data_IF_344391872464
#
_entry.id   IF_344391872464
#
_cell.length_a   1.000
_cell.length_b   1.000
_cell.length_c   1.000
_cell.angle_alpha   90.00
_cell.angle_beta   90.00
_cell.angle_gamma   90.00
#
_symmetry.space_group_name_H-M   'P 1'
#
loop_
_entity.id
_entity.type
_entity.pdbx_description
1 polymer ?
#
# COMPACT_ATOMS: atom_id res chain seq x y z
N UNK A 1 -4.18 -14.07 18.89
CA UNK A 1 -4.36 -12.76 17.90
C UNK A 1 -3.45 -11.72 18.57
N UNK A 2 -2.05 -11.45 17.79
CA UNK A 2 -1.08 -10.99 18.27
C UNK A 2 -1.32 -9.41 17.59
N UNK A 3 -1.57 -8.60 18.09
CA UNK A 3 -1.36 -7.33 18.39
C UNK A 3 -0.04 -6.79 17.47
N UNK A 4 0.11 -6.58 16.38
CA UNK A 4 0.77 -5.64 15.71
C UNK A 4 1.05 -4.45 16.16
N UNK A 5 2.31 -4.08 16.49
CA UNK A 5 2.22 -2.78 17.12
C UNK A 5 2.41 -1.42 15.94
N UNK A 6 0.78 -0.78 16.09
CA UNK A 6 0.15 -0.06 14.56
C UNK A 6 1.17 0.90 14.67
N UNK A 7 2.22 1.43 15.78
CA UNK A 7 2.54 2.86 16.15
C UNK A 7 3.96 2.67 15.12
N UNK A 8 4.16 1.61 14.74
CA UNK A 8 6.49 1.75 13.95
C UNK A 8 6.68 1.99 13.21
N UNK A 9 7.48 2.94 12.89
CA UNK A 9 7.67 3.65 11.49
C UNK A 9 8.00 2.63 10.58
N UNK A 10 8.44 2.90 9.23
CA UNK A 10 9.28 2.36 8.20
C UNK A 10 10.61 1.58 8.87
N UNK A 11 11.25 2.71 9.17
CA UNK A 11 12.89 2.68 9.68
C UNK A 11 12.85 1.57 10.77
N UNK A 12 11.77 1.85 11.58
CA UNK A 12 12.21 0.78 12.86
C UNK A 12 11.53 -0.81 12.45
N UNK A 13 10.43 -0.86 11.59
CA UNK A 13 10.07 -1.89 10.67
C UNK A 13 11.25 -2.65 9.89
N UNK A 14 11.96 -1.73 9.39
CA UNK A 14 12.79 -2.15 8.22
C UNK A 14 14.29 -2.76 9.24
N UNK A 15 14.78 -1.64 10.09
CA UNK A 15 15.38 -2.40 11.15
C UNK A 15 15.31 -3.61 11.80
N UNK A 16 13.97 -4.18 12.49
CA UNK A 16 13.81 -5.48 12.86
C UNK A 16 13.92 -6.50 11.84
N UNK A 17 13.72 -6.20 10.17
CA UNK A 17 13.52 -6.78 9.46
C UNK A 17 14.75 -7.30 8.96
N UNK A 18 16.00 -6.85 9.16
CA UNK A 18 17.13 -6.89 8.79
C UNK A 18 18.06 -7.62 9.65
N UNK A 19 17.22 -7.89 10.77
CA UNK A 19 17.57 -8.21 12.20
C UNK A 19 17.46 -9.74 12.02
N UNK A 20 16.36 -10.24 11.10
CA UNK A 20 15.57 -11.63 10.89
C UNK A 20 14.42 -11.86 11.27
N UNK A 21 13.90 -10.99 11.96
CA UNK A 21 12.24 -10.54 12.84
C UNK A 21 11.15 -11.23 12.21
N UNK A 22 11.27 -12.44 11.90
CA UNK A 22 9.52 -12.68 10.93
C UNK A 22 8.03 -11.56 11.06
N UNK A 23 7.84 -11.55 12.31
CA UNK A 23 6.86 -10.29 13.03
C UNK A 23 6.76 -9.36 12.34
N UNK A 24 8.35 -8.42 12.31
CA UNK A 24 8.45 -7.53 11.16
C UNK A 24 8.11 -8.12 9.76
N UNK A 25 8.67 -8.55 9.41
CA UNK A 25 8.35 -8.90 7.84
C UNK A 25 6.58 -8.58 7.36
N UNK A 26 6.22 -10.05 8.28
CA UNK A 26 4.58 -9.99 8.36
C UNK A 26 3.95 -8.43 8.28
N UNK A 27 4.61 -7.65 9.26
CA UNK A 27 3.82 -6.31 9.55
C UNK A 27 4.41 -5.60 8.02
N UNK A 28 5.35 -5.39 7.31
CA UNK A 28 5.71 -4.87 6.49
C UNK A 28 4.69 -5.15 5.18
N UNK A 29 4.61 -6.77 5.11
CA UNK A 29 3.97 -6.97 3.87
C UNK A 29 2.36 -6.68 4.21
N UNK A 30 1.69 -6.46 5.05
CA UNK A 30 0.46 -6.42 5.82
C UNK A 30 0.15 -4.70 5.38
N UNK A 31 1.29 -3.88 5.55
CA UNK A 31 1.52 -2.27 5.49
C UNK A 31 0.97 -1.88 3.87
N UNK A 32 1.87 -2.55 3.18
CA UNK A 32 2.13 -2.92 1.74
C UNK A 32 1.38 -3.25 0.64
N UNK A 33 0.48 -4.19 1.43
CA UNK A 33 -0.06 -5.59 0.29
C UNK A 33 -0.63 -4.81 -0.44
N UNK A 34 -1.74 -3.72 0.15
CA UNK A 34 -2.84 -2.90 -0.38
C UNK A 34 -2.27 -2.58 -1.46
N UNK A 35 -1.29 -1.60 -1.51
CA UNK A 35 -0.54 -0.67 -2.46
C UNK A 35 -0.57 -1.19 -3.61
N UNK A 36 0.25 -2.66 -3.35
CA UNK A 36 1.03 -3.59 -4.35
C UNK A 36 -0.47 -4.00 -5.31
N UNK A 37 -0.92 -4.55 -4.50
CA UNK A 37 -2.26 -4.68 -5.66
C UNK A 37 -3.29 -4.03 -6.18
N UNK A 38 -3.72 -2.86 -5.76
CA UNK A 38 -4.06 -1.39 -6.15
C UNK A 38 -3.31 -1.09 -7.37
N UNK A 39 -1.76 -1.30 -7.01
CA UNK A 39 -1.05 -0.63 -8.55
C UNK A 39 -1.37 -1.59 -9.58
N UNK A 40 -1.24 -3.13 -9.76
CA UNK A 40 -1.11 -4.17 -10.06
C UNK A 40 -2.41 -4.24 -11.07
N UNK A 41 -3.47 -3.90 -10.38
CA UNK A 41 -4.53 -4.41 -10.63
C UNK A 41 -5.10 -3.12 -11.66
N UNK A 42 -4.72 -2.13 -11.31
CA UNK A 42 -4.93 -0.94 -12.35
C UNK A 42 -4.04 -0.83 -13.75
N UNK A 43 -3.03 -1.47 -14.15
CA UNK A 43 -2.34 -2.01 -15.21
C UNK A 43 -2.86 -2.84 -15.61
N UNK A 44 -4.01 -3.40 -15.22
CA UNK A 44 -4.85 -4.26 -16.10
C UNK A 44 -4.74 -5.80 -16.21
N UNK A 45 -3.88 -6.44 -14.64
CA UNK A 45 -3.78 -7.71 -14.72
C UNK A 45 -4.78 -8.04 -13.94
N UNK A 46 -4.92 -9.62 -14.54
CA UNK A 46 -6.24 -10.06 -13.35
C UNK A 46 -5.98 -10.74 -12.02
N UNK A 47 -6.19 -11.56 -11.22
CA UNK A 47 -5.87 -12.11 -9.80
C UNK A 47 -4.81 -13.12 -9.72
N UNK A 48 -4.67 -13.26 -10.62
CA UNK A 48 -3.17 -14.73 -11.03
C UNK A 48 -2.35 -13.45 -11.22
N UNK A 49 -2.29 -13.42 -12.22
CA UNK A 49 -0.83 -11.94 -12.93
C UNK A 49 -0.74 -11.50 -11.46
N UNK A 50 -1.79 -10.23 -10.60
CA UNK A 50 -1.72 -9.80 -9.66
C UNK A 50 -1.13 -10.50 -8.30
N UNK A 51 -1.22 -11.57 -8.03
CA UNK A 51 -0.42 -12.46 -7.35
C UNK A 51 0.71 -12.65 -6.98
N UNK A 52 0.88 -13.14 -8.89
CA UNK A 52 2.57 -13.33 -9.03
C UNK A 52 3.15 -11.90 -9.06
N UNK A 53 2.91 -11.08 -9.72
CA UNK A 53 4.04 -9.70 -9.04
C UNK A 53 4.24 -9.35 -7.65
N UNK A 54 2.84 -9.71 -7.21
CA UNK A 54 3.32 -9.70 -5.61
C UNK A 54 3.84 -10.04 -4.91
N UNK A 55 3.91 -11.70 -5.26
CA UNK A 55 5.25 -12.56 -4.68
C UNK A 55 6.48 -11.98 -5.07
N UNK A 56 6.53 -11.78 -6.42
CA UNK A 56 8.14 -10.83 -7.07
C UNK A 56 8.33 -10.36 -5.93
N UNK A 57 7.44 -9.00 -6.29
CA UNK A 57 7.83 -7.32 -5.64
C UNK A 57 8.49 -7.95 -3.80
N UNK A 58 7.61 -8.86 -3.04
CA UNK A 58 8.25 -8.81 -2.01
C UNK A 58 9.79 -9.53 -1.80
N UNK A 59 9.48 -11.10 -2.86
CA UNK A 59 10.63 -11.52 -3.20
C UNK A 59 12.08 -10.64 -3.21
N UNK A 60 12.18 -9.74 -4.09
CA UNK A 60 12.87 -9.07 -4.45
C UNK A 60 13.04 -7.78 -3.62
N UNK A 61 11.99 -7.51 -3.02
CA UNK A 61 12.31 -6.65 -1.13
C UNK A 61 13.21 -7.14 -0.48
N UNK A 62 13.19 -8.33 0.47
CA UNK A 62 14.03 -9.40 0.85
C UNK A 62 15.10 -9.39 0.55
N UNK A 63 15.76 -9.75 -0.86
CA UNK A 63 16.85 -9.43 -1.09
C UNK A 63 17.66 -7.96 -1.62
N UNK A 64 16.74 -7.12 -1.55
CA UNK A 64 17.23 -5.26 -1.63
C UNK A 64 17.26 -4.79 -0.58
N UNK A 65 16.58 -5.22 0.44
CA UNK A 65 15.98 -4.44 2.07
C UNK A 65 17.54 -4.04 2.61
N UNK A 66 18.66 -4.93 2.47
CA UNK A 66 20.13 -4.21 3.37
C UNK A 66 20.80 -2.87 2.21
N UNK A 67 20.15 -2.95 1.03
CA UNK A 67 20.48 -2.37 0.34
C UNK A 67 19.91 -0.60 -0.21
N UNK A 68 18.73 -0.59 0.48
CA UNK A 68 18.24 0.39 0.75
C UNK A 68 18.79 1.64 1.92
N UNK A 69 19.40 2.24 1.23
CA UNK A 69 19.96 3.14 2.34
C UNK A 69 19.37 4.12 2.77
N UNK A 70 18.06 4.68 2.78
CA UNK A 70 16.93 5.53 3.50
C UNK A 70 15.41 4.95 3.43
N UNK A 71 15.48 4.14 4.65
CA UNK A 71 13.91 3.76 4.79
C UNK A 71 12.73 4.26 4.57
N UNK A 72 12.82 5.81 4.57
CA UNK A 72 11.88 6.92 3.98
C UNK A 72 11.82 6.31 2.60
N UNK A 73 12.80 5.95 1.61
CA UNK A 73 12.22 5.41 0.23
C UNK A 73 11.95 4.14 -0.30
N UNK A 74 11.04 3.30 1.08
CA UNK A 74 10.78 1.91 0.73
C UNK A 74 9.88 1.66 -0.13
N UNK A 75 8.74 2.97 0.79
CA UNK A 75 7.55 3.22 -0.35
C UNK A 75 8.12 3.37 -1.72
N UNK A 76 8.46 4.05 -2.31
CA UNK A 76 9.10 4.45 -3.69
C UNK A 76 9.25 3.19 -4.13
N UNK A 77 10.06 2.64 -3.66
CA UNK A 77 10.67 1.29 -3.89
C UNK A 77 9.88 0.41 -4.41
N UNK A 78 8.96 -0.08 -3.54
CA UNK A 78 8.10 -0.81 -3.58
C UNK A 78 6.73 -0.52 -5.06
N UNK A 79 6.56 0.77 -4.88
CA UNK A 79 5.63 1.46 -5.95
C UNK A 79 6.12 0.89 -7.26
N UNK A 80 7.79 1.54 -7.71
CA UNK A 80 8.10 1.65 -8.63
C UNK A 80 8.79 0.26 -9.26
N UNK A 81 8.65 -0.85 -8.55
CA UNK A 81 9.08 -2.16 -8.56
C UNK A 81 8.02 -3.10 -9.01
N UNK A 82 7.06 -2.60 -8.03
CA UNK A 82 5.60 -3.08 -8.30
C UNK A 82 4.68 -2.58 -10.13
N UNK A 83 5.02 -1.39 -10.46
CA UNK A 83 5.00 -1.04 -11.47
C UNK A 83 5.27 -1.47 -12.51
N UNK A 84 6.79 -1.68 -12.41
CA UNK A 84 7.89 -2.55 -13.34
C UNK A 84 7.39 -4.01 -13.80
N UNK A 85 7.00 -4.67 -12.38
CA UNK A 85 6.97 -6.47 -12.72
C UNK A 85 5.16 -6.24 -13.40
N UNK A 86 4.57 -5.93 -13.03
CA UNK A 86 3.23 -5.78 -13.51
C UNK A 86 3.23 -5.74 -15.04
N UNK A 87 3.89 -4.20 -15.73
CA UNK A 87 3.81 -3.76 -17.10
C UNK A 87 4.87 -5.06 -17.61
N UNK A 88 5.53 -5.31 -17.03
CA UNK A 88 6.49 -6.92 -18.14
C UNK A 88 6.08 -8.61 -17.95
N UNK A 89 4.95 -8.71 -16.49
CA UNK A 89 3.98 -9.59 -16.80
C UNK A 89 2.75 -9.07 -17.91
N UNK A 90 2.27 -8.03 -17.76
CA UNK A 90 1.30 -7.86 -19.02
C UNK A 90 2.16 -7.94 -19.91
N UNK A 91 2.98 -7.15 -20.62
CA UNK A 91 3.57 -7.52 -22.03
C UNK A 91 3.88 -9.54 -22.36
N UNK A 92 4.39 -10.28 -20.97
CA UNK A 92 4.36 -11.49 -21.52
C UNK A 92 3.10 -12.26 -21.58
N UNK A 93 2.30 -11.78 -20.91
CA UNK A 93 0.24 -12.02 -21.27
C UNK A 93 0.09 -11.99 -22.96
N UNK A 94 0.57 -10.59 -23.17
CA UNK A 94 0.17 -10.62 -24.73
C UNK A 94 0.62 -11.05 -25.57
N UNK A 95 2.02 -11.51 -25.60
CA UNK A 95 2.91 -12.51 -25.96
C UNK A 95 2.54 -13.67 -26.41
N UNK A 96 1.79 -14.25 -25.25
CA UNK A 96 0.89 -15.76 -25.50
C UNK A 96 -0.14 -15.63 -26.00
N UNK A 97 -0.56 -14.85 -26.05
CA UNK A 97 -2.33 -15.07 -26.90
C UNK A 97 -1.66 -14.46 -28.34
N UNK A 98 -0.81 -13.99 -28.81
CA UNK A 98 0.19 -13.97 -30.08
C UNK A 98 0.98 -14.72 -30.44
N UNK A 99 0.52 -16.01 -30.44
CA UNK A 99 1.45 -17.59 -30.61
C UNK A 99 1.65 -17.31 -32.32
N UNK A 100 2.40 -16.51 -33.36
CA UNK A 100 3.22 -16.47 -34.01
C UNK A 100 3.93 -15.66 -34.53
N UNK A 101 5.53 -16.31 -33.85
CA UNK A 101 6.74 -15.19 -34.47
C UNK A 101 7.77 -15.49 -33.10
N UNK A 102 8.72 -16.63 -33.23
CA UNK A 102 9.71 -16.28 -32.31
C UNK A 102 10.29 -15.70 -32.41
N UNK A 103 11.06 -15.07 -30.81
CA UNK A 103 12.57 -14.59 -31.44
C UNK A 103 12.78 -14.86 -29.57
N UNK A 104 13.47 -15.45 -29.59
CA UNK A 104 14.68 -15.63 -28.06
C UNK A 104 15.30 -14.66 -27.99
N UNK A 105 15.44 -14.01 -26.96
CA UNK A 105 16.03 -13.20 -26.72
C UNK A 105 16.08 -12.83 -24.99
N UNK A 106 16.11 -13.73 -24.13
CA UNK A 106 16.50 -14.02 -22.75
C UNK A 106 17.69 -12.69 -22.88
N UNK A 107 17.97 -11.56 -22.31
CA UNK A 107 18.53 -10.82 -21.74
C UNK A 107 18.66 -10.33 -20.09
N UNK A 108 19.73 -10.95 -19.41
CA UNK A 108 19.54 -10.99 -17.80
C UNK A 108 20.27 -9.66 -18.00
N UNK A 109 19.68 -8.99 -16.70
CA UNK A 109 20.46 -7.91 -16.38
C UNK A 109 20.80 -6.69 -16.52
N UNK A 110 20.04 -6.26 -17.65
CA UNK A 110 20.02 -4.67 -18.00
C UNK A 110 19.29 -3.76 -17.01
N UNK A 111 19.78 -2.50 -16.91
CA UNK A 111 19.20 -1.38 -16.74
C UNK A 111 18.21 -0.88 -17.46
N UNK A 112 16.76 -1.30 -17.84
CA UNK A 112 16.40 -1.26 -19.22
C UNK A 112 15.46 0.00 -19.00
N UNK A 113 15.64 0.98 -19.50
CA UNK A 113 15.50 2.04 -19.99
C UNK A 113 13.96 1.81 -20.66
N UNK A 114 12.86 1.50 -19.56
CA UNK A 114 11.81 1.07 -20.74
C UNK A 114 10.82 2.60 -20.61
N UNK A 115 10.65 2.77 -22.22
CA UNK A 115 10.27 4.14 -22.35
C UNK A 115 8.43 3.86 -21.36
N UNK A 116 8.36 5.49 -20.83
CA UNK A 116 7.43 5.74 -20.17
C UNK A 116 5.70 5.51 -21.09
N UNK A 117 5.38 4.39 -21.41
CA UNK A 117 4.16 4.04 -21.34
C UNK A 117 3.67 3.56 -20.47
N UNK A 118 3.75 3.95 -19.62
CA UNK A 118 2.78 3.86 -17.98
C UNK A 118 1.49 4.11 -18.26
N UNK A 119 0.73 3.08 -18.39
CA UNK A 119 -1.04 3.39 -18.08
C UNK A 119 -1.54 3.90 -17.00
N UNK A 120 -0.89 4.00 -16.06
CA UNK A 120 -0.91 4.83 -14.45
C UNK A 120 -0.27 6.32 -14.65
N UNK A 121 -1.04 7.24 -14.91
CA UNK A 121 -0.91 8.42 -15.00
C UNK A 121 -0.27 8.93 -13.64
N UNK A 122 1.05 9.44 -13.70
CA UNK A 122 1.79 10.07 -12.23
C UNK A 122 1.13 10.32 -11.24
N UNK A 123 0.35 11.06 -11.68
CA UNK A 123 -0.85 12.15 -10.40
C UNK A 123 -1.79 10.75 -9.85
N UNK A 124 -2.02 9.50 -10.94
CA UNK A 124 -2.99 8.30 -9.98
C UNK A 124 -1.64 7.60 -9.18
N UNK A 125 -0.68 7.29 -9.39
CA UNK A 125 0.18 6.66 -8.43
C UNK A 125 0.57 7.58 -7.57
N UNK A 126 0.57 8.72 -7.67
CA UNK A 126 0.75 10.15 -5.87
C UNK A 126 -0.36 9.73 -5.87
N UNK A 127 -1.58 10.02 -5.99
CA UNK A 127 -2.66 9.32 -5.55
C UNK A 127 -2.63 8.12 -4.48
N UNK A 128 -2.26 7.05 -4.62
CA UNK A 128 -2.17 5.53 -4.28
C UNK A 128 -0.96 5.53 -3.40
N UNK A 129 -0.28 6.34 -3.22
CA UNK A 129 1.00 6.40 -2.12
C UNK A 129 -0.11 7.37 -1.11
N UNK A 130 -0.22 8.69 -1.54
CA UNK A 130 -1.27 9.74 -0.39
C UNK A 130 -2.25 8.56 0.38
N UNK A 131 -3.13 7.89 -0.40
CA UNK A 131 -4.27 7.20 0.22
C UNK A 131 -3.54 6.22 0.91
N UNK A 132 -2.42 5.14 0.56
CA UNK A 132 -1.56 4.64 1.57
C UNK A 132 -0.90 4.76 2.83
N UNK A 133 -0.24 6.04 2.42
CA UNK A 133 -0.21 7.31 3.78
C UNK A 133 -1.03 6.91 4.73
N UNK A 134 -2.19 7.65 4.33
CA UNK A 134 -3.01 7.66 4.92
C UNK A 134 -3.70 6.51 5.94
N UNK A 135 -4.03 5.45 4.94
CA UNK A 135 -4.45 4.51 5.96
C UNK A 135 -3.40 3.98 6.87
N UNK A 136 -2.28 3.90 6.46
CA UNK A 136 -1.06 3.47 7.28
C UNK A 136 -1.07 4.88 8.84
N UNK A 137 -0.88 5.73 8.21
CA UNK A 137 -1.96 6.71 9.54
C UNK A 137 -2.95 6.54 10.34
N UNK A 138 -4.21 5.81 9.57
CA UNK A 138 -5.40 5.64 10.52
C UNK A 138 -5.10 4.15 11.21
N UNK A 139 -4.06 3.68 10.86
CA UNK A 139 -3.82 2.27 11.11
C UNK A 139 -3.10 2.19 12.71
N UNK A 140 -2.28 3.66 12.74
CA UNK A 140 -1.79 4.07 14.19
C UNK A 140 -2.10 5.14 15.40
N UNK A 141 -3.35 5.02 14.68
CA UNK A 141 -4.61 5.89 15.35
C UNK A 141 -5.11 5.27 16.46
N UNK A 142 -5.67 5.28 17.80
CA UNK A 142 -6.11 4.63 19.05
C UNK A 142 -7.69 4.28 18.72
N UNK A 143 -7.71 2.82 18.47
CA UNK A 143 -9.05 2.33 18.41
C UNK A 143 -10.22 3.48 18.19
N UNK A 144 -10.55 3.84 19.25
CA UNK A 144 -11.70 4.81 19.49
C UNK A 144 -11.61 5.98 18.09
N UNK A 145 -10.57 6.86 18.27
CA UNK A 145 -10.47 7.79 17.00
C UNK A 145 -10.51 6.92 15.56
N UNK A 146 -9.76 5.80 15.55
CA UNK A 146 -10.27 4.94 14.44
C UNK A 146 -11.35 4.78 13.75
N UNK A 147 -12.45 4.31 14.64
CA UNK A 147 -13.59 3.79 14.48
C UNK A 147 -14.27 4.90 14.17
N UNK A 148 -14.45 6.46 14.95
CA UNK A 148 -14.65 7.55 14.31
C UNK A 148 -14.74 7.80 13.20
N UNK A 149 -13.60 7.94 13.08
CA UNK A 149 -13.38 8.10 11.84
C UNK A 149 -13.38 7.39 10.63
N UNK A 150 -13.28 6.22 10.33
CA UNK A 150 -14.04 4.91 9.89
C UNK A 150 -15.59 5.11 9.51
N UNK A 151 -16.18 5.40 10.99
CA UNK A 151 -17.69 5.83 10.52
C UNK A 151 -18.10 6.71 10.02
N UNK A 152 -17.11 8.41 10.38
CA UNK A 152 -17.81 9.43 9.62
C UNK A 152 -17.32 9.55 7.81
N UNK A 153 -16.23 8.55 7.62
CA UNK A 153 -15.95 8.67 6.15
C UNK A 153 -16.29 7.79 5.52
N UNK A 154 -17.03 6.91 5.38
CA UNK A 154 -17.81 5.93 4.65
C UNK A 154 -17.54 6.43 3.23
N UNK A 155 -16.98 5.74 2.41
CA UNK A 155 -17.07 6.09 0.68
C UNK A 155 -18.64 5.37 0.57
N UNK A 156 -19.42 5.03 1.51
CA UNK A 156 -20.95 4.24 0.32
C UNK A 156 -21.86 5.36 1.06
N UNK A 157 -22.54 5.32 0.03
CA UNK A 157 -24.10 6.14 0.02
C UNK A 157 -24.59 6.31 1.08
N UNK A 158 -24.62 5.44 2.06
CA UNK A 158 -25.51 5.39 3.58
C UNK A 158 -24.38 6.24 4.37
N UNK A 159 -24.45 7.67 4.40
CA UNK A 159 -23.79 8.28 5.25
C UNK A 159 -24.86 8.15 6.91
N UNK A 160 -23.84 7.47 7.49
CA UNK A 160 -24.17 7.15 9.07
C UNK A 160 -24.79 8.68 10.03
N UNK A 161 -25.82 8.49 10.24
CA UNK A 161 -26.65 9.58 10.68
C UNK A 161 -25.99 10.24 12.24
N UNK A 162 -25.34 10.99 12.39
CA UNK A 162 -25.04 11.70 13.88
C UNK A 162 -25.54 11.08 15.04
N UNK A 163 -26.53 10.73 14.93
CA UNK A 163 -26.81 10.11 15.59
C UNK A 163 -26.89 8.58 16.39
N UNK A 164 -26.79 7.94 15.12
CA UNK A 164 -25.80 6.45 15.09
C UNK A 164 -24.47 6.37 15.34
N UNK A 165 -23.93 8.05 14.79
CA UNK A 165 -22.21 7.77 15.05
C UNK A 165 -22.60 7.38 16.45
N UNK A 166 -22.97 8.83 17.04
CA UNK A 166 -23.07 9.28 18.71
C UNK A 166 -23.41 7.53 19.50
N UNK A 167 -25.00 6.79 18.99
CA UNK A 167 -25.06 5.79 20.43
C UNK A 167 -23.85 4.82 19.62
N UNK A 168 -23.09 4.42 18.47
CA UNK A 168 -22.50 3.72 18.54
C UNK A 168 -21.17 3.88 19.29
N UNK A 169 -20.49 5.22 19.27
CA UNK A 169 -19.22 5.51 20.00
C UNK A 169 -19.68 5.98 21.77
N UNK A 170 -21.05 5.92 21.98
CA UNK A 170 -21.21 6.42 23.15
C UNK A 170 -21.04 7.49 23.78
N UNK A 171 -21.38 8.43 23.00
CA UNK A 171 -21.22 10.07 22.83
C UNK A 171 -22.09 10.64 22.27
N UNK A 172 -22.04 11.98 23.53
CA UNK A 172 -23.33 12.74 22.64
C UNK A 172 -23.17 12.98 21.54
N UNK A 173 -24.57 13.54 20.49
CA UNK A 173 -24.31 13.76 18.88
C UNK A 173 -23.00 15.43 19.05
N UNK A 174 -23.79 16.26 19.87
CA UNK A 174 -22.33 17.59 20.63
C UNK A 174 -21.32 17.29 20.31
N UNK A 175 -20.82 16.00 21.14
CA UNK A 175 -19.21 15.54 20.92
C UNK A 175 -18.46 15.17 20.04
N UNK A 176 -19.74 15.07 19.22
CA UNK A 176 -19.01 14.23 17.64
C UNK A 176 -18.20 15.42 17.26
N UNK A 177 -18.39 16.22 17.04
CA UNK A 177 -17.54 17.55 15.83
C UNK A 177 -16.40 17.45 16.69
N UNK A 178 -16.01 18.31 17.74
CA UNK A 178 -15.24 17.94 19.02
C UNK A 178 -13.93 17.32 18.94
N UNK A 179 -14.56 15.90 19.00
CA UNK A 179 -13.67 14.33 19.37
C UNK A 179 -13.29 14.21 17.98
N UNK A 180 -14.35 14.55 16.63
CA UNK A 180 -13.61 14.27 15.26
C UNK A 180 -12.37 15.27 15.04
N UNK A 181 -11.89 16.87 15.40
CA UNK A 181 -10.90 17.68 15.23
C UNK A 181 -10.04 16.97 15.97
N UNK A 182 -9.93 16.79 17.52
CA UNK A 182 -9.23 16.47 18.00
C UNK A 182 -8.54 14.60 17.35
N UNK A 183 -9.48 13.86 16.74
CA UNK A 183 -8.90 12.49 16.11
C UNK A 183 -7.98 12.90 14.65
N UNK A 184 -8.85 13.91 13.94
CA UNK A 184 -7.67 14.24 12.87
C UNK A 184 -6.86 14.89 12.64
N UNK A 185 -6.47 15.85 14.36
CA UNK A 185 -5.20 16.56 14.45
C UNK A 185 -4.50 15.13 14.93
N UNK A 186 -4.65 14.36 16.02
CA UNK A 186 -3.97 13.23 15.89
C UNK A 186 -3.60 12.37 14.56
N UNK A 187 -4.08 12.24 13.67
CA UNK A 187 -4.08 11.34 12.21
C UNK A 187 -2.97 12.30 11.40
N UNK A 188 -2.66 13.64 11.64
CA UNK A 188 -1.84 14.44 11.17
C UNK A 188 -0.43 14.20 11.18
N UNK A 189 -0.41 14.36 12.49
CA UNK A 189 0.91 13.98 13.08
C UNK A 189 1.47 12.40 12.75
N UNK A 190 0.90 11.26 12.05
CA UNK A 190 0.70 10.31 11.29
C UNK A 190 1.49 10.21 10.13
N UNK A 191 0.57 11.30 9.19
CA UNK A 191 0.75 11.41 7.70
C UNK A 191 1.99 12.55 7.72
N UNK A 192 3.29 11.82 6.94
CA UNK A 192 4.21 12.62 7.16
C UNK A 192 5.01 12.38 5.66
#
# INVERSE_FOLDING_TARGET
MSAYPADEDDAALVARCLRGDASAWSALVQRYQRLVYTIVRRIGLDEHGAADVFQTVFSRLIQHLPRIADPQRLQAWIVTTAKREALLQRKLGQRTVSTTRADDSMDDGGDWDLPDESPIAEEALADLQQANQVRNALDRLDVRCRELLMLLFREDDDRVAYDEVARRMGISVGSIGPTRARCLDKLKTFVV
#
